data_IF_162149834707
#
_entry.id   IF_162149834707
#
_cell.length_a   1.000
_cell.length_b   1.000
_cell.length_c   1.000
_cell.angle_alpha   90.00
_cell.angle_beta   90.00
_cell.angle_gamma   90.00
#
_symmetry.space_group_name_H-M   'P 1'
#
loop_
_entity.id
_entity.type
_entity.pdbx_description
1 polymer ?
#
# COMPACT_ATOMS: atom_id res chain seq x y z
N UNK A 1 -13.20 17.39 74.65
CA UNK A 1 -14.03 17.02 73.67
C UNK A 1 -13.93 18.11 72.44
N UNK A 2 -13.01 17.39 71.99
CA UNK A 2 -12.37 18.06 70.60
C UNK A 2 -12.47 17.41 69.09
N UNK A 3 -13.31 17.96 68.34
CA UNK A 3 -13.27 17.21 67.09
C UNK A 3 -11.84 17.10 66.09
N UNK A 4 -11.26 16.04 65.87
CA UNK A 4 -10.08 16.23 64.62
C UNK A 4 -10.91 15.73 63.52
N UNK A 5 -11.02 16.78 62.61
CA UNK A 5 -11.65 16.12 61.66
C UNK A 5 -10.19 16.44 60.04
N UNK A 6 -9.98 15.11 59.63
CA UNK A 6 -8.90 14.82 58.82
C UNK A 6 -9.03 14.77 57.23
N UNK A 7 -9.63 15.69 56.60
CA UNK A 7 -9.86 15.79 55.06
C UNK A 7 -9.08 15.18 54.39
N UNK A 8 -8.96 14.08 53.81
CA UNK A 8 -7.72 13.44 53.03
C UNK A 8 -8.87 13.79 51.53
N UNK A 9 -7.47 14.49 51.12
CA UNK A 9 -8.19 15.07 49.85
C UNK A 9 -7.06 13.88 48.63
N UNK A 10 -8.18 13.07 48.10
CA UNK A 10 -7.55 11.99 47.32
C UNK A 10 -7.70 13.05 45.35
N UNK A 11 -6.18 13.03 45.38
CA UNK A 11 -6.28 13.14 44.09
C UNK A 11 -6.38 12.06 42.87
N UNK A 12 -7.17 12.53 42.24
CA UNK A 12 -7.37 11.89 41.12
C UNK A 12 -6.36 12.61 39.90
N UNK A 13 -4.95 11.84 39.55
CA UNK A 13 -4.76 11.17 38.70
C UNK A 13 -4.98 10.77 37.46
N UNK A 14 -5.78 11.65 36.36
CA UNK A 14 -6.04 10.91 35.27
C UNK A 14 -5.07 11.07 34.37
N UNK A 15 -4.82 9.98 34.13
CA UNK A 15 -3.66 9.42 33.06
C UNK A 15 -4.29 9.83 31.56
N UNK A 16 -4.30 11.44 31.41
CA UNK A 16 -4.52 11.39 29.70
C UNK A 16 -3.32 10.79 29.28
N UNK A 17 -3.71 9.79 28.73
CA UNK A 17 -3.60 8.39 27.71
C UNK A 17 -2.97 9.28 26.19
N UNK A 18 -1.71 9.64 26.18
CA UNK A 18 -0.94 10.62 24.95
C UNK A 18 -1.13 9.59 23.76
N UNK A 19 -2.85 9.81 23.17
CA UNK A 19 -2.34 9.62 21.83
C UNK A 19 -1.90 10.36 21.16
N UNK A 20 -0.69 9.70 20.73
CA UNK A 20 0.21 10.52 19.44
C UNK A 20 -0.64 10.82 18.62
N UNK A 21 -0.47 12.19 18.13
CA UNK A 21 -1.19 12.73 17.48
C UNK A 21 -0.84 12.00 15.97
N UNK A 22 -1.43 11.24 15.39
CA UNK A 22 -1.33 10.36 13.79
C UNK A 22 -1.43 11.96 13.08
N UNK A 23 -0.03 12.51 12.61
CA UNK A 23 -0.38 13.74 11.58
C UNK A 23 -1.02 13.49 10.64
N UNK A 24 -2.46 14.65 10.87
CA UNK A 24 -3.24 14.35 9.79
C UNK A 24 -2.50 14.75 8.22
N UNK A 25 -1.76 15.09 8.22
CA UNK A 25 -1.08 14.99 6.95
C UNK A 25 -0.59 14.02 6.61
N UNK A 26 -0.53 12.79 7.02
CA UNK A 26 0.30 11.59 6.65
C UNK A 26 -0.85 10.36 5.99
N UNK A 27 -2.37 10.30 6.85
CA UNK A 27 -3.56 9.83 6.52
C UNK A 27 -3.86 10.93 4.97
N UNK A 28 -3.60 12.27 5.04
CA UNK A 28 -4.39 12.88 3.38
C UNK A 28 -3.11 12.99 2.64
N UNK A 29 -2.06 12.52 2.86
CA UNK A 29 -0.93 12.23 1.80
C UNK A 29 -1.26 10.53 1.19
N UNK A 30 -1.12 9.44 1.99
CA UNK A 30 -1.73 8.25 1.72
C UNK A 30 -2.68 8.34 0.79
N UNK A 31 -3.89 8.92 1.19
CA UNK A 31 -5.24 9.15 0.47
C UNK A 31 -5.56 9.72 -1.03
N UNK A 32 -4.16 10.69 -1.17
CA UNK A 32 -4.20 11.41 -2.46
C UNK A 32 -4.23 10.27 -3.80
N UNK A 33 -3.77 8.62 -3.90
CA UNK A 33 -4.27 7.40 -4.68
C UNK A 33 -5.51 7.46 -4.87
N UNK A 34 -6.08 7.60 -3.48
CA UNK A 34 -7.50 7.06 -3.27
C UNK A 34 -8.48 7.22 -4.33
N UNK A 35 -9.35 6.81 -5.44
CA UNK A 35 -10.65 6.83 -6.29
C UNK A 35 -11.56 7.50 -5.09
N UNK A 36 -11.94 9.15 -5.40
CA UNK A 36 -12.96 9.71 -4.61
C UNK A 36 -14.07 9.37 -3.94
N UNK A 37 -14.56 8.13 -4.43
CA UNK A 37 -15.75 7.76 -3.85
C UNK A 37 -15.35 6.38 -3.22
N UNK A 38 -14.22 5.77 -2.75
CA UNK A 38 -13.86 5.07 -1.55
C UNK A 38 -12.88 5.93 -0.57
N UNK A 39 -12.51 6.96 -0.31
CA UNK A 39 -11.32 7.49 0.13
C UNK A 39 -12.50 7.39 1.23
N UNK A 40 -13.26 8.00 1.83
CA UNK A 40 -13.90 7.77 3.32
C UNK A 40 -13.56 6.40 3.96
N UNK A 41 -13.73 5.25 2.92
CA UNK A 41 -13.78 3.84 3.61
C UNK A 41 -12.57 3.54 3.03
N UNK A 42 -11.46 4.05 3.06
CA UNK A 42 -10.30 3.59 2.59
C UNK A 42 -9.82 3.12 4.39
N UNK A 43 -8.86 2.17 4.29
CA UNK A 43 -7.77 1.86 5.43
C UNK A 43 -6.76 2.53 5.33
N UNK A 44 -6.33 3.62 6.37
CA UNK A 44 -4.79 4.09 6.36
C UNK A 44 -3.61 3.60 6.97
N UNK A 45 -2.80 3.18 6.78
CA UNK A 45 -1.41 2.41 7.32
C UNK A 45 -0.39 3.03 7.21
N UNK A 46 0.74 3.01 7.50
CA UNK A 46 1.99 3.09 8.31
C UNK A 46 3.36 1.95 7.88
N UNK A 47 3.79 1.84 7.33
CA UNK A 47 4.76 0.74 7.15
C UNK A 47 5.66 1.20 8.00
N UNK A 48 6.40 0.34 9.16
CA UNK A 48 7.97 0.50 9.45
C UNK A 48 8.76 -0.54 8.78
N UNK A 49 10.53 0.14 9.62
CA UNK A 49 11.29 -0.05 8.63
C UNK A 49 11.30 -1.47 8.67
N UNK A 50 10.78 -2.56 10.09
CA UNK A 50 10.82 -3.76 9.59
C UNK A 50 9.87 -4.25 9.07
N UNK A 51 8.85 -3.81 8.15
CA UNK A 51 8.18 -4.33 7.17
C UNK A 51 6.74 -4.67 7.61
N UNK A 52 6.50 -4.58 9.08
CA UNK A 52 5.46 -4.61 9.23
C UNK A 52 5.04 -3.31 9.50
N UNK A 53 3.48 -2.95 10.36
CA UNK A 53 2.27 -1.70 9.81
C UNK A 53 1.93 -1.39 10.90
N UNK A 54 1.75 0.07 11.31
CA UNK A 54 0.64 0.34 11.94
C UNK A 54 -0.70 1.06 11.18
N UNK A 55 -2.03 1.03 12.08
CA UNK A 55 -3.16 1.29 10.92
C UNK A 55 -3.42 2.96 11.57
N UNK A 56 -3.14 3.83 10.87
CA UNK A 56 -3.10 5.31 11.09
C UNK A 56 -4.86 5.30 10.73
N UNK A 57 -5.43 4.77 10.33
CA UNK A 57 -6.53 4.99 10.49
C UNK A 57 -7.65 3.33 9.70
N UNK A 58 -8.41 3.19 11.15
CA UNK A 58 -9.51 1.77 10.37
C UNK A 58 -10.09 2.79 8.93
N UNK A 59 -10.25 1.35 8.89
CA UNK A 59 -11.29 1.08 6.67
C UNK A 59 -12.31 0.63 7.18
N UNK A 60 -13.73 0.91 6.28
CA UNK A 60 -14.64 -0.25 6.30
C UNK A 60 -14.82 -0.67 4.73
N UNK A 61 -13.95 -0.29 3.81
CA UNK A 61 -13.94 -0.67 2.86
C UNK A 61 -12.51 -1.84 2.81
N UNK A 62 -12.76 -2.53 1.55
CA UNK A 62 -11.11 -3.46 1.40
C UNK A 62 -9.82 -2.28 0.68
N UNK A 63 -10.35 -1.38 0.68
CA UNK A 63 -9.12 -0.68 0.30
C UNK A 63 -8.37 -0.11 1.38
N UNK A 64 -6.91 -0.11 0.82
CA UNK A 64 -6.34 0.29 1.90
C UNK A 64 -5.18 1.01 1.34
N UNK A 65 -4.87 2.06 1.46
CA UNK A 65 -3.39 3.22 1.45
C UNK A 65 -2.58 3.66 2.02
N UNK A 66 -1.20 3.68 1.43
CA UNK A 66 -0.08 3.69 2.37
C UNK A 66 0.86 4.93 1.34
N UNK A 67 1.90 5.60 2.33
CA UNK A 67 3.18 5.98 1.58
C UNK A 67 4.09 4.79 1.60
N UNK A 68 5.11 5.04 0.24
CA UNK A 68 6.03 4.51 -0.24
C UNK A 68 6.90 5.26 -0.79
N UNK A 69 6.53 6.84 -0.54
CA UNK A 69 7.87 7.51 -0.70
C UNK A 69 9.08 7.29 0.37
N UNK A 70 10.23 7.61 -0.34
CA UNK A 70 11.88 6.99 0.60
C UNK A 70 12.16 5.40 0.66
N UNK A 71 11.28 4.70 -0.39
CA UNK A 71 11.96 3.71 -0.50
C UNK A 71 12.55 3.93 -1.77
N UNK A 72 14.11 3.10 -1.88
CA UNK A 72 14.88 3.38 -2.92
C UNK A 72 14.64 3.09 -4.25
N UNK A 73 13.50 2.36 -4.74
CA UNK A 73 13.05 2.22 -6.25
C UNK A 73 12.01 3.08 -6.20
N UNK A 74 11.32 4.12 -5.66
CA UNK A 74 10.31 4.80 -5.38
C UNK A 74 10.70 6.09 -5.88
N UNK A 75 9.49 7.09 -6.49
CA UNK A 75 9.51 7.95 -6.66
C UNK A 75 9.40 9.06 -5.56
N UNK A 76 10.10 10.56 -5.55
CA UNK A 76 10.38 11.13 -4.39
C UNK A 76 8.94 11.57 -3.23
N UNK A 77 8.04 11.32 -4.49
CA UNK A 77 6.36 11.11 -4.11
C UNK A 77 5.76 9.90 -4.65
N UNK A 78 5.60 8.96 -3.68
CA UNK A 78 5.17 7.58 -4.11
C UNK A 78 3.67 7.07 -2.85
N UNK A 79 2.56 7.33 -3.16
CA UNK A 79 1.56 6.14 -2.63
C UNK A 79 0.75 5.71 -3.48
N UNK A 80 0.36 4.73 -2.45
CA UNK A 80 -0.51 3.37 -3.21
C UNK A 80 -1.78 3.50 -2.68
N UNK A 81 -2.62 2.86 -2.98
CA UNK A 81 -3.56 2.15 -2.47
C UNK A 81 -3.82 0.59 -3.22
N UNK A 82 -4.44 -0.14 -2.65
CA UNK A 82 -4.73 -1.63 -3.06
C UNK A 82 -5.75 -2.09 -2.38
N UNK A 83 -6.22 -3.43 -2.54
CA UNK A 83 -6.65 -4.43 -1.46
C UNK A 83 -6.05 -4.94 -0.20
N UNK A 84 -6.62 -4.91 0.90
CA UNK A 84 -5.94 -4.84 1.84
C UNK A 84 -5.75 -6.71 2.12
N UNK A 85 -5.73 -7.52 1.23
CA UNK A 85 -5.44 -9.16 0.54
C UNK A 85 -4.00 -9.15 -0.05
N UNK A 86 -3.92 -8.04 0.04
CA UNK A 86 -1.98 -7.49 -0.56
C UNK A 86 -0.97 -7.29 0.38
N UNK A 87 -1.22 -7.07 1.56
CA UNK A 87 -0.86 -6.30 2.29
C UNK A 87 0.80 -7.47 2.42
N UNK A 88 0.64 -8.42 2.12
CA UNK A 88 1.57 -9.44 2.26
C UNK A 88 2.85 -9.50 0.97
N UNK A 89 1.79 -9.69 0.26
CA UNK A 89 2.78 -9.16 -1.32
C UNK A 89 3.33 -7.71 -1.29
N UNK A 90 2.67 -6.92 -0.55
CA UNK A 90 3.60 -5.41 -0.72
C UNK A 90 4.47 -5.61 0.23
N UNK A 91 4.44 -6.21 1.92
CA UNK A 91 5.20 -6.19 2.52
C UNK A 91 6.77 -6.90 2.11
N UNK A 92 6.72 -8.29 1.19
CA UNK A 92 7.43 -9.16 0.04
C UNK A 92 8.11 -7.94 -0.59
N UNK A 93 7.38 -7.38 -1.34
CA UNK A 93 7.91 -6.34 -2.19
C UNK A 93 8.73 -5.48 -1.52
N UNK A 94 8.45 -4.97 -0.70
CA UNK A 94 9.47 -3.52 -0.05
C UNK A 94 10.67 -4.22 0.57
N UNK A 95 10.63 -5.40 0.92
CA UNK A 95 11.92 -6.19 1.52
C UNK A 95 12.81 -6.12 0.44
N UNK A 96 12.48 -6.54 -0.95
CA UNK A 96 13.02 -6.71 -2.05
C UNK A 96 13.18 -5.52 -2.55
N UNK A 97 12.60 -4.55 -2.57
CA UNK A 97 13.22 -2.99 -2.96
C UNK A 97 14.20 -2.42 -2.02
N UNK A 98 14.20 -2.70 -1.15
CA UNK A 98 15.84 -2.27 -0.40
C UNK A 98 16.91 -2.59 -1.13
N UNK A 99 16.99 -3.77 -2.15
CA UNK A 99 17.88 -4.28 -2.95
C UNK A 99 18.08 -3.08 -4.56
N UNK A 100 18.86 -2.07 -4.21
CA UNK A 100 18.94 -1.30 -5.13
C UNK A 100 19.27 -1.42 -6.71
N UNK A 101 20.19 -2.79 -6.64
CA UNK A 101 20.73 -3.36 -7.44
C UNK A 101 19.54 -3.94 -8.47
N UNK A 102 19.24 -3.76 -9.78
CA UNK A 102 18.08 -4.30 -10.52
C UNK A 102 17.80 -5.63 -10.10
N UNK A 103 19.29 -6.23 -10.77
CA UNK A 103 19.68 -7.29 -11.14
C UNK A 103 19.29 -8.57 -10.43
N UNK A 104 20.03 -7.93 -8.84
CA UNK A 104 19.71 -8.87 -7.93
C UNK A 104 18.71 -8.85 -7.16
N UNK A 105 17.99 -7.70 -7.62
CA UNK A 105 16.33 -8.14 -7.32
C UNK A 105 15.35 -8.81 -8.09
N UNK A 106 16.05 -8.79 -8.89
CA UNK A 106 15.14 -9.75 -9.85
C UNK A 106 15.49 -10.97 -9.85
N UNK A 107 16.87 -11.33 -9.83
CA UNK A 107 17.26 -12.69 -9.59
C UNK A 107 16.64 -13.38 -8.22
N UNK A 108 16.35 -12.01 -7.18
CA UNK A 108 15.64 -12.44 -5.66
C UNK A 108 14.29 -13.21 -5.79
N UNK A 109 13.61 -12.04 -6.95
CA UNK A 109 12.32 -12.31 -7.33
C UNK A 109 12.20 -13.66 -8.02
N UNK A 110 13.17 -13.98 -9.04
CA UNK A 110 13.00 -14.74 -9.90
C UNK A 110 13.32 -16.21 -9.01
N UNK A 111 14.13 -16.42 -8.24
CA UNK A 111 14.42 -17.78 -7.27
C UNK A 111 12.76 -17.48 -6.47
N UNK A 112 12.56 -16.50 -5.91
CA UNK A 112 10.99 -17.04 -5.08
C UNK A 112 9.93 -16.95 -6.08
N UNK A 113 9.88 -16.95 -7.22
CA UNK A 113 8.71 -17.69 -7.94
C UNK A 113 8.93 -18.82 -8.42
N UNK A 114 10.15 -19.40 -8.32
CA UNK A 114 10.64 -20.75 -8.57
C UNK A 114 10.71 -21.73 -7.27
N UNK A 115 10.63 -21.44 -6.58
CA UNK A 115 10.92 -22.48 -5.28
C UNK A 115 8.94 -22.20 -4.93
N UNK A 116 8.16 -21.37 -5.15
CA UNK A 116 6.77 -20.96 -4.72
C UNK A 116 6.74 -20.24 -3.74
N UNK A 117 7.55 -19.75 -3.18
CA UNK A 117 7.84 -18.65 -1.73
C UNK A 117 7.32 -17.13 -2.40
N UNK A 118 6.97 -16.63 -3.89
CA UNK A 118 6.37 -15.63 -4.03
C UNK A 118 4.83 -15.73 -3.45
N UNK A 119 4.86 -14.06 -2.79
CA UNK A 119 3.40 -14.52 -2.56
C UNK A 119 2.38 -13.71 -3.61
N UNK A 120 1.60 -14.18 -4.14
CA UNK A 120 0.26 -13.96 -5.11
C UNK A 120 -0.45 -12.20 -4.67
N UNK A 121 -0.24 -11.92 -5.66
CA UNK A 121 -1.44 -10.68 -5.39
C UNK A 121 -2.62 -11.05 -5.77
N UNK A 122 -3.96 -10.82 -4.77
CA UNK A 122 -5.68 -11.13 -4.84
C UNK A 122 -6.00 -10.81 -6.25
N UNK A 123 -6.68 -11.75 -7.40
CA UNK A 123 -6.96 -11.64 -8.58
C UNK A 123 -7.83 -10.89 -8.29
N UNK A 124 -7.96 -9.63 -9.44
CA UNK A 124 -9.22 -8.85 -9.10
C UNK A 124 -8.91 -7.89 -8.77
N UNK A 125 -7.63 -7.54 -7.78
CA UNK A 125 -7.44 -6.24 -6.88
C UNK A 125 -6.87 -5.08 -7.40
N UNK A 126 -7.20 -4.14 -7.59
CA UNK A 126 -6.98 -2.89 -8.02
C UNK A 126 -5.43 -2.09 -7.05
N UNK A 127 -4.57 -1.68 -8.00
CA UNK A 127 -3.30 -1.06 -7.66
C UNK A 127 -3.36 0.47 -7.97
N UNK A 128 -3.58 1.49 -7.06
CA UNK A 128 -3.72 2.99 -7.37
C UNK A 128 -2.47 2.93 -7.05
N UNK A 129 -1.30 4.10 -7.73
CA UNK A 129 -0.69 4.14 -7.72
C UNK A 129 0.01 5.97 -7.69
N UNK A 130 0.04 6.68 -6.92
CA UNK A 130 0.30 7.76 -7.60
C UNK A 130 1.43 8.49 -6.93
N UNK A 131 2.14 8.84 -8.18
CA UNK A 131 4.01 9.06 -8.05
C UNK A 131 4.41 10.28 -9.14
N UNK A 132 5.42 10.69 -8.87
CA UNK A 132 6.18 12.14 -9.05
C UNK A 132 7.22 12.52 -8.27
N UNK A 133 7.60 13.30 -9.43
CA UNK A 133 9.06 14.15 -8.34
C UNK A 133 8.49 15.18 -7.21
N UNK A 134 7.11 15.59 -6.89
CA UNK A 134 6.21 16.41 -6.11
C UNK A 134 4.83 15.78 -6.05
N UNK A 135 4.26 15.86 -5.30
CA UNK A 135 2.66 15.78 -5.51
C UNK A 135 2.19 16.67 -6.69
N UNK A 136 2.28 17.98 -6.84
CA UNK A 136 1.87 18.38 -7.87
C UNK A 136 1.80 17.79 -9.42
N UNK A 137 2.69 17.46 -9.65
CA UNK A 137 3.50 16.62 -10.77
C UNK A 137 3.22 15.55 -10.72
N UNK A 138 2.28 14.56 -9.78
CA UNK A 138 2.49 13.02 -9.66
C UNK A 138 1.01 12.26 -10.52
N UNK A 139 1.56 11.46 -11.34
CA UNK A 139 0.37 10.61 -12.04
C UNK A 139 0.03 9.66 -11.47
N UNK A 140 -1.05 9.47 -11.45
CA UNK A 140 -1.65 8.21 -11.41
C UNK A 140 -1.61 7.44 -12.02
N UNK A 141 -1.65 5.96 -12.04
CA UNK A 141 -1.48 4.61 -12.67
C UNK A 141 -2.22 3.65 -11.88
N UNK A 142 -2.75 3.36 -12.81
CA UNK A 142 -3.93 2.31 -12.38
C UNK A 142 -3.72 0.65 -12.83
N UNK A 143 -3.39 -0.48 -12.18
CA UNK A 143 -3.21 -1.59 -12.66
C UNK A 143 -4.19 -2.63 -12.08
N UNK A 144 -4.66 -3.85 -12.59
CA UNK A 144 -5.12 -5.02 -12.06
C UNK A 144 -4.67 -6.11 -11.51
N UNK A 145 -4.28 -6.35 -10.88
CA UNK A 145 -3.92 -7.80 -10.60
C UNK A 145 -4.71 -8.84 -11.19
N UNK A 146 -3.75 -9.77 -12.19
CA UNK A 146 -4.56 -11.30 -12.58
C UNK A 146 -3.50 -12.37 -12.71
N UNK A 147 -2.73 -12.97 -11.41
CA UNK A 147 -1.73 -13.77 -11.49
C UNK A 147 -2.43 -15.32 -12.15
N UNK A 148 -1.11 -15.44 -13.06
CA UNK A 148 -1.18 -16.67 -13.79
C UNK A 148 -2.43 -16.58 -14.99
N UNK A 149 -2.95 -15.37 -14.91
CA UNK A 149 -4.29 -15.44 -16.46
C UNK A 149 -3.00 -14.84 -17.59
N UNK A 150 -3.45 -15.14 -18.77
CA UNK A 150 -2.88 -14.88 -20.18
C UNK A 150 -3.90 -14.42 -20.74
N UNK A 151 -3.21 -13.76 -22.37
CA UNK A 151 -4.03 -13.21 -23.36
C UNK A 151 -4.92 -14.00 -23.80
N UNK A 152 -4.90 -15.45 -23.69
CA UNK A 152 -6.20 -16.41 -23.97
C UNK A 152 -7.13 -16.32 -23.17
N UNK A 153 -6.87 -16.45 -21.53
CA UNK A 153 -7.66 -16.27 -20.88
C UNK A 153 -8.64 -15.26 -20.78
N UNK A 154 -7.86 -13.71 -20.86
CA UNK A 154 -8.77 -12.25 -20.64
C UNK A 154 -8.81 -12.04 -22.18
N UNK A 155 -8.77 -11.94 -22.98
CA UNK A 155 -8.80 -11.50 -24.43
C UNK A 155 -8.23 -10.59 -24.86
N UNK A 156 -7.45 -10.10 -23.74
CA UNK A 156 -6.56 -8.53 -24.00
C UNK A 156 -5.12 -9.00 -24.61
N UNK A 157 -4.58 -8.19 -24.94
CA UNK A 157 -2.75 -8.18 -26.28
C UNK A 157 -2.34 -8.40 -24.85
N UNK A 158 -1.25 -8.52 -25.27
CA UNK A 158 0.07 -8.61 -24.53
C UNK A 158 1.28 -7.37 -24.15
N UNK A 159 0.38 -6.27 -24.95
CA UNK A 159 0.96 -5.26 -25.27
C UNK A 159 0.55 -3.94 -25.64
N UNK A 160 1.13 -2.73 -25.28
CA UNK A 160 -0.03 -1.61 -25.39
C UNK A 160 -0.21 -1.24 -27.20
N UNK A 161 0.36 -1.88 -28.38
CA UNK A 161 0.37 -1.40 -29.33
C UNK A 161 -1.41 -1.32 -30.02
N UNK A 162 -2.50 -1.81 -29.25
CA UNK A 162 -3.80 -1.83 -29.53
C UNK A 162 -4.77 -0.84 -28.93
N UNK A 163 -3.99 0.19 -28.05
CA UNK A 163 -4.14 1.46 -27.86
C UNK A 163 -5.44 1.51 -26.60
N UNK A 164 -5.37 0.42 -25.80
CA UNK A 164 -6.37 -0.24 -24.93
C UNK A 164 -5.52 -0.48 -23.79
N UNK A 165 -6.19 -1.24 -22.45
CA UNK A 165 -6.00 -2.38 -21.72
C UNK A 165 -4.97 -3.45 -22.61
N UNK A 166 -3.80 -3.78 -21.84
CA UNK A 166 -3.22 -4.71 -21.87
C UNK A 166 -2.53 -5.81 -20.75
N UNK A 167 -2.15 -7.21 -21.46
CA UNK A 167 -1.67 -8.05 -19.89
C UNK A 167 -0.26 -7.74 -20.35
N UNK A 168 0.47 -7.62 -19.06
CA UNK A 168 1.85 -7.51 -18.82
C UNK A 168 2.21 -9.16 -17.72
N UNK A 169 3.18 -9.67 -17.90
CA UNK A 169 3.73 -10.49 -17.07
C UNK A 169 2.32 -11.38 -17.52
N UNK A 170 2.19 -12.26 -18.60
CA UNK A 170 1.16 -13.14 -19.09
C UNK A 170 1.60 -13.93 -18.51
N UNK A 171 1.13 -15.40 -18.25
CA UNK A 171 0.75 -16.55 -17.24
C UNK A 171 1.94 -16.87 -16.44
N UNK A 172 2.56 -15.60 -15.53
CA UNK A 172 3.44 -15.28 -13.97
C UNK A 172 2.35 -14.98 -13.09
N UNK A 173 3.05 -15.17 -12.12
CA UNK A 173 2.40 -14.73 -10.77
C UNK A 173 2.16 -12.82 -10.31
N UNK A 174 2.83 -12.45 -11.40
CA UNK A 174 2.85 -11.08 -11.63
C UNK A 174 2.11 -10.73 -12.70
N UNK A 175 1.32 -11.63 -12.87
CA UNK A 175 0.30 -10.94 -14.62
C UNK A 175 -0.37 -9.95 -13.69
N UNK A 176 -0.54 -8.68 -14.32
CA UNK A 176 -1.29 -7.62 -14.54
C UNK A 176 -2.55 -7.13 -15.82
N UNK A 177 -3.08 -6.47 -15.39
CA UNK A 177 -4.06 -5.45 -16.32
C UNK A 177 -3.33 -3.96 -16.29
N UNK A 178 -2.42 -3.46 -17.80
CA UNK A 178 -2.21 -2.20 -17.55
C UNK A 178 -3.68 -1.87 -17.92
N UNK A 179 -3.65 -0.23 -17.21
CA UNK A 179 -5.22 0.38 -17.99
C UNK A 179 -4.59 2.03 -18.46
N UNK A 180 -4.49 2.15 -19.20
CA UNK A 180 -3.34 3.68 -19.55
C UNK A 180 -4.80 4.64 -19.36
N UNK A 181 -4.08 5.88 -19.80
CA UNK A 181 -5.04 7.10 -18.91
C UNK A 181 -5.79 6.86 -17.80
N UNK A 182 -5.28 6.44 -16.95
CA UNK A 182 -5.48 6.12 -15.50
C UNK A 182 -4.42 7.03 -14.87
#
# INVERSE_FOLDING_TARGET
MKRVVLIALGALAVAAGAVAQTPAEDIEKALAAAPRNARDAAMVIRWKPDFTYDTLRPGTSRLVCYDQSGLPTEQPFSVQCTSVGNLERVAQNRKLEVQTDRALRQAAIDAAEKDGTRVKPEFGSVWYTLSGADRATARLHMTIAVPGATTATLGLPDNNKMGGAWIMNAGTSTAHIMVPGS
#
